data_IF_656735517926
#
_entry.id   IF_656735517926
#
_cell.length_a   1.000
_cell.length_b   1.000
_cell.length_c   1.000
_cell.angle_alpha   90.00
_cell.angle_beta   90.00
_cell.angle_gamma   90.00
#
_symmetry.space_group_name_H-M   'P 1'
#
loop_
_entity.id
_entity.type
_entity.pdbx_description
1 polymer ?
#
# COMPACT_ATOMS: atom_id res chain seq x y z
N UNK A 1 14.60 -18.09 -8.49
CA UNK A 1 13.16 -17.44 -8.61
C UNK A 1 13.57 -16.12 -9.67
N UNK A 2 12.94 -15.87 -10.66
CA UNK A 2 12.92 -14.24 -11.50
C UNK A 2 11.54 -14.15 -10.86
N UNK A 3 11.78 -13.20 -9.74
CA UNK A 3 10.56 -12.07 -9.32
C UNK A 3 10.04 -11.37 -10.52
N UNK A 4 8.99 -11.82 -10.26
CA UNK A 4 7.71 -10.75 -11.55
C UNK A 4 7.92 -9.57 -10.89
N UNK A 5 9.04 -8.67 -12.02
CA UNK A 5 9.05 -7.08 -12.15
C UNK A 5 7.79 -6.80 -12.38
N UNK A 6 7.42 -5.77 -12.13
CA UNK A 6 6.19 -5.01 -12.19
C UNK A 6 6.06 -4.28 -13.72
N UNK A 7 5.16 -4.49 -14.37
CA UNK A 7 5.58 -4.01 -15.83
C UNK A 7 5.19 -1.79 -15.10
N UNK A 8 6.01 -1.25 -16.58
CA UNK A 8 5.71 -0.04 -16.27
C UNK A 8 3.99 0.14 -16.03
N UNK A 9 3.54 -0.26 -16.38
CA UNK A 9 1.46 -0.29 -16.67
C UNK A 9 1.25 -0.46 -14.92
N UNK A 10 1.76 -1.74 -14.18
CA UNK A 10 1.36 -1.92 -13.44
C UNK A 10 1.76 -0.44 -12.31
N UNK A 11 3.05 -0.35 -12.66
CA UNK A 11 3.71 1.12 -11.64
C UNK A 11 2.63 2.19 -11.91
N UNK A 12 2.15 2.24 -13.10
CA UNK A 12 1.56 3.29 -13.32
C UNK A 12 0.04 3.58 -12.95
N UNK A 13 -0.60 2.30 -12.58
CA UNK A 13 -2.14 2.06 -11.93
C UNK A 13 -1.87 2.42 -10.86
N UNK A 14 -0.66 1.79 -10.18
CA UNK A 14 -0.52 2.23 -8.66
C UNK A 14 0.03 3.84 -7.95
N UNK A 15 0.34 4.30 -9.10
CA UNK A 15 0.54 5.84 -9.06
C UNK A 15 -0.69 6.57 -9.37
N UNK A 16 -1.47 6.56 -10.60
CA UNK A 16 -2.87 6.76 -10.71
C UNK A 16 -3.76 6.47 -9.42
N UNK A 17 -3.69 5.54 -8.57
CA UNK A 17 -4.33 5.28 -7.72
C UNK A 17 -4.07 5.93 -6.18
N UNK A 18 -3.02 6.48 -6.25
CA UNK A 18 -2.59 7.17 -5.26
C UNK A 18 -2.21 9.05 -5.30
N UNK A 19 -2.62 9.29 -6.61
CA UNK A 19 -2.28 10.59 -6.94
C UNK A 19 -3.62 11.35 -6.08
N UNK A 20 -4.68 10.61 -6.80
CA UNK A 20 -5.67 11.41 -5.64
C UNK A 20 -5.29 12.14 -4.02
N UNK A 21 -4.68 10.50 -3.11
CA UNK A 21 -4.75 11.32 -2.00
C UNK A 21 -3.35 11.63 -1.69
N UNK A 22 -2.36 12.30 -2.73
CA UNK A 22 -1.80 13.38 -2.62
C UNK A 22 -1.56 14.91 -2.32
N UNK A 23 -3.30 15.28 -3.04
CA UNK A 23 -4.14 16.13 -2.63
C UNK A 23 -4.25 16.36 -1.73
N UNK A 24 -5.24 15.41 -0.89
CA UNK A 24 -5.80 15.57 0.54
C UNK A 24 -4.44 15.37 1.06
N UNK A 25 -3.37 15.10 1.00
CA UNK A 25 -2.08 14.70 2.01
C UNK A 25 -0.87 14.88 1.52
N UNK A 26 -0.32 16.10 1.08
CA UNK A 26 0.65 16.82 0.70
C UNK A 26 2.21 15.92 0.74
N UNK A 27 1.80 15.31 3.11
CA UNK A 27 2.62 14.55 2.76
C UNK A 27 3.43 12.69 2.38
N UNK A 28 2.22 12.63 1.53
CA UNK A 28 2.46 11.13 0.88
C UNK A 28 3.30 11.27 -0.51
N UNK A 29 4.01 10.24 -0.46
CA UNK A 29 5.16 10.15 -1.58
C UNK A 29 5.49 8.89 -1.67
N UNK A 30 5.19 8.26 -2.96
CA UNK A 30 5.46 7.47 -3.70
C UNK A 30 6.87 7.26 -4.36
N UNK A 31 7.45 6.24 -3.90
CA UNK A 31 9.16 5.65 -3.85
C UNK A 31 9.36 4.59 -4.36
N UNK A 32 10.71 3.90 -4.89
CA UNK A 32 10.89 2.53 -5.35
C UNK A 32 10.88 1.54 -3.89
N UNK A 33 10.22 0.82 -4.16
CA UNK A 33 9.92 -0.18 -3.00
C UNK A 33 10.24 -1.78 -3.53
N UNK A 34 11.00 -2.71 -2.47
CA UNK A 34 10.58 -4.30 -3.12
C UNK A 34 10.94 -4.38 -4.69
N UNK A 35 11.79 -3.11 -5.10
CA UNK A 35 12.52 -3.83 -6.90
C UNK A 35 10.78 -3.05 -7.66
N UNK A 36 10.12 -2.36 -6.81
CA UNK A 36 8.63 -1.84 -7.70
C UNK A 36 8.66 -0.88 -6.95
N UNK A 37 7.24 -0.20 -5.99
CA UNK A 37 6.57 0.92 -5.71
C UNK A 37 5.86 0.70 -4.37
N UNK A 38 6.44 1.87 -3.53
CA UNK A 38 5.22 1.93 -2.37
C UNK A 38 5.28 3.70 -1.85
N UNK A 39 3.90 3.26 -1.44
CA UNK A 39 3.13 4.89 -1.01
C UNK A 39 3.38 4.93 0.26
N UNK A 40 4.35 6.22 1.21
CA UNK A 40 4.37 6.84 1.99
C UNK A 40 3.69 7.66 3.00
N UNK A 41 3.31 8.11 4.07
CA UNK A 41 2.86 9.60 4.76
C UNK A 41 3.51 9.46 5.84
N UNK A 42 4.14 10.50 6.36
CA UNK A 42 5.12 10.84 7.04
C UNK A 42 6.33 9.84 7.74
N UNK A 43 6.62 9.61 6.44
CA UNK A 43 7.96 8.54 6.63
C UNK A 43 7.35 7.02 6.76
N UNK A 44 6.19 6.97 6.96
CA UNK A 44 5.59 5.21 7.63
C UNK A 44 4.86 4.68 5.81
N UNK A 45 5.37 3.52 5.61
CA UNK A 45 4.61 2.98 4.58
C UNK A 45 2.81 2.72 4.82
N UNK A 46 2.60 3.10 4.08
CA UNK A 46 0.70 3.19 4.31
C UNK A 46 0.62 1.64 3.22
N UNK A 47 0.70 1.82 1.62
CA UNK A 47 0.84 0.86 0.65
C UNK A 47 1.74 0.54 -0.14
N UNK A 48 1.61 -0.81 -1.12
CA UNK A 48 3.43 -1.24 -1.44
C UNK A 48 2.50 -2.28 -2.41
N UNK A 49 3.20 -2.12 -3.84
CA UNK A 49 3.14 -2.57 -4.91
C UNK A 49 3.84 -3.85 -4.94
N UNK A 50 3.35 -5.24 -4.50
CA UNK A 50 3.82 -6.32 -4.82
C UNK A 50 3.75 -7.23 -5.81
N UNK A 51 3.74 -6.54 -7.32
CA UNK A 51 3.05 -7.05 -8.82
C UNK A 51 2.19 -8.67 -8.72
N UNK A 52 1.28 -9.01 -8.48
CA UNK A 52 0.40 -7.90 -9.21
C UNK A 52 -0.57 -7.47 -8.06
N UNK A 53 -0.13 -7.68 -6.87
CA UNK A 53 -1.00 -7.31 -5.73
C UNK A 53 -0.71 -5.68 -5.35
N UNK A 54 -1.13 -5.56 -4.23
CA UNK A 54 -1.67 -3.59 -3.61
C UNK A 54 -1.69 -4.55 -2.39
N UNK A 55 -0.62 -4.10 -1.25
CA UNK A 55 -0.87 -4.35 0.07
C UNK A 55 -1.01 -3.23 0.53
N UNK A 56 -1.91 -3.05 1.86
CA UNK A 56 -2.08 -1.90 2.16
C UNK A 56 -2.13 -1.76 4.11
N UNK A 57 -1.82 -1.18 4.62
CA UNK A 57 -1.54 -1.56 6.42
C UNK A 57 -3.11 -0.20 7.00
N UNK A 58 -3.69 -1.27 7.55
CA UNK A 58 -4.77 -0.37 8.24
C UNK A 58 -4.40 -0.64 9.42
N UNK A 59 -6.25 0.03 10.30
CA UNK A 59 -5.82 -0.22 11.87
C UNK A 59 -6.78 -1.63 12.25
N UNK A 60 -6.55 -2.61 13.04
CA UNK A 60 -6.81 -3.48 13.64
C UNK A 60 -8.37 -4.09 13.03
N UNK A 61 -9.48 -3.44 12.74
CA UNK A 61 -10.54 -3.24 12.53
C UNK A 61 -11.00 -3.53 11.00
N UNK A 62 -10.25 -2.44 10.05
CA UNK A 62 -9.32 -2.12 8.42
C UNK A 62 -9.08 -3.65 8.18
N UNK A 63 -8.63 -4.05 9.27
CA UNK A 63 -7.81 -5.72 8.74
C UNK A 63 -8.56 -6.89 8.93
N UNK A 64 -9.48 -6.68 9.65
CA UNK A 64 -10.45 -7.99 9.93
C UNK A 64 -11.61 -7.96 8.85
N UNK A 65 -12.03 -6.40 8.25
CA UNK A 65 -12.61 -6.14 7.18
C UNK A 65 -12.16 -6.80 5.96
N UNK A 66 -11.31 -6.00 5.65
CA UNK A 66 -10.25 -6.74 4.00
C UNK A 66 -9.91 -7.78 4.12
N UNK A 67 -9.69 -8.40 5.55
CA UNK A 67 -9.39 -9.93 5.53
C UNK A 67 -10.84 -11.18 5.11
N UNK A 68 -12.06 -10.13 5.99
CA UNK A 68 -13.28 -10.80 5.31
C UNK A 68 -13.55 -11.28 3.38
N UNK A 69 -13.07 -9.47 3.44
CA UNK A 69 -13.53 -9.55 1.90
C UNK A 69 -12.78 -10.29 1.06
N UNK A 70 -11.71 -11.48 1.11
CA UNK A 70 -10.97 -11.89 0.94
C UNK A 70 -9.08 -11.22 1.01
N UNK A 71 -8.99 -10.39 1.41
CA UNK A 71 -7.51 -10.05 1.91
C UNK A 71 -6.47 -10.80 1.93
N UNK A 72 -5.62 -11.05 1.20
CA UNK A 72 -4.61 -12.33 1.86
C UNK A 72 -3.53 -11.76 2.54
N UNK A 73 -2.43 -12.26 2.51
CA UNK A 73 -0.79 -11.97 3.02
C UNK A 73 -0.35 -11.07 2.20
N UNK A 74 0.23 -10.17 2.12
CA UNK A 74 1.15 -9.22 1.54
C UNK A 74 2.70 -9.83 1.39
N UNK A 75 3.10 -9.74 0.27
CA UNK A 75 4.90 -9.52 0.04
C UNK A 75 5.74 -11.38 0.22
N UNK A 76 6.77 -11.39 0.01
CA UNK A 76 7.15 -12.66 -0.59
C UNK A 76 6.40 -14.15 0.31
N UNK A 77 5.75 -14.84 -0.36
CA UNK A 77 5.21 -16.27 0.35
C UNK A 77 6.38 -16.58 1.31
N UNK A 78 7.94 -16.77 1.32
CA UNK A 78 8.70 -16.89 2.99
C UNK A 78 9.10 -16.32 3.93
N UNK A 79 8.12 -14.93 3.79
CA UNK A 79 8.21 -14.39 4.69
C UNK A 79 7.15 -12.96 4.64
N UNK A 80 6.10 -13.06 4.75
CA UNK A 80 4.95 -12.20 4.64
C UNK A 80 5.38 -11.07 5.12
N UNK A 81 4.71 -9.80 4.93
CA UNK A 81 5.23 -8.41 5.51
C UNK A 81 3.64 -8.33 6.71
N UNK A 82 4.19 -8.45 8.33
CA UNK A 82 3.06 -7.95 9.15
C UNK A 82 2.39 -7.13 9.01
N UNK A 83 1.33 -7.16 9.69
CA UNK A 83 0.68 -5.77 9.47
C UNK A 83 0.37 -5.29 8.22
N UNK A 84 0.06 -6.03 6.95
CA UNK A 84 -0.48 -5.58 5.83
C UNK A 84 -1.07 -6.75 5.32
N UNK A 85 -2.16 -6.46 4.53
CA UNK A 85 -3.30 -7.38 3.41
C UNK A 85 -3.64 -7.00 2.03
N UNK A 86 -3.14 -8.16 1.32
CA UNK A 86 -3.45 -7.65 -0.21
C UNK A 86 -4.38 -7.15 0.01
N UNK A 87 -4.66 -6.01 -1.69
CA UNK A 87 -6.17 -5.86 -2.05
C UNK A 87 -6.79 -6.94 -2.75
N UNK A 88 -7.96 -7.81 -2.68
CA UNK A 88 -8.55 -8.60 -3.84
C UNK A 88 -8.58 -8.09 -4.96
N UNK A 89 -8.39 -8.77 -5.90
CA UNK A 89 -8.93 -8.40 -7.33
C UNK A 89 -10.03 -8.59 -7.44
N UNK A 90 -10.69 -8.68 -6.70
CA UNK A 90 -12.48 -8.61 -7.04
C UNK A 90 -12.87 -7.51 -6.43
N UNK A 91 -11.73 -6.56 -5.83
CA UNK A 91 -12.62 -5.02 -5.64
C UNK A 91 -12.20 -4.37 -6.67
N UNK A 92 -13.54 -3.55 -6.90
CA UNK A 92 -13.31 -2.35 -7.95
C UNK A 92 -12.41 -1.36 -7.73
N UNK A 93 -11.86 -0.40 -8.82
CA UNK A 93 -11.35 0.37 -8.79
C UNK A 93 -11.39 1.64 -7.13
N UNK A 94 -12.88 2.17 -7.39
CA UNK A 94 -13.77 2.90 -5.97
C UNK A 94 -13.54 2.02 -5.16
N UNK A 95 -13.68 0.61 -4.72
CA UNK A 95 -13.01 0.54 -3.52
C UNK A 95 -11.78 0.08 -3.28
N UNK A 96 -11.25 -0.22 -4.13
CA UNK A 96 -9.51 -0.23 -3.76
C UNK A 96 -8.72 0.93 -3.29
N UNK A 97 -9.81 2.49 -3.86
CA UNK A 97 -9.46 4.15 -3.57
C UNK A 97 -9.90 4.15 -2.15
N UNK A 98 -11.18 3.69 -1.90
CA UNK A 98 -11.63 3.56 -0.23
C UNK A 98 -10.51 3.00 0.65
N UNK A 99 -10.02 1.98 0.46
CA UNK A 99 -9.04 0.92 1.33
C UNK A 99 -8.02 2.14 1.24
N UNK A 100 -7.10 2.50 0.07
CA UNK A 100 -6.12 3.24 0.32
C UNK A 100 -6.38 4.67 1.02
N UNK A 101 -7.18 5.43 1.00
CA UNK A 101 -8.25 5.86 1.58
C UNK A 101 -7.76 5.80 3.19
N UNK A 102 -7.79 5.25 3.86
CA UNK A 102 -8.32 4.76 5.18
C UNK A 102 -6.70 4.21 5.25
N UNK A 103 -6.06 3.33 4.63
CA UNK A 103 -4.83 3.26 5.23
C UNK A 103 -3.91 4.86 5.14
N UNK A 104 -3.97 5.58 4.17
CA UNK A 104 -3.08 6.40 4.51
C UNK A 104 -3.88 7.55 5.71
N UNK A 105 -5.21 7.74 6.07
CA UNK A 105 -5.46 8.57 7.24
C UNK A 105 -5.07 7.71 8.56
N UNK A 106 -5.55 6.11 8.32
CA UNK A 106 -4.72 5.40 9.55
C UNK A 106 -3.03 5.72 10.14
N UNK A 107 -2.21 5.79 8.79
CA UNK A 107 -0.98 5.49 8.83
C UNK A 107 -0.46 7.14 9.28
N UNK A 108 -1.12 8.15 8.75
CA UNK A 108 -0.84 9.24 9.00
C UNK A 108 -1.03 10.27 10.12
N UNK A 109 -1.80 9.21 10.80
CA UNK A 109 -2.01 9.58 11.94
C UNK A 109 -1.14 9.08 13.16
N UNK A 110 -0.36 8.04 12.83
CA UNK A 110 1.04 7.19 13.43
C UNK A 110 2.35 8.76 13.33
N UNK A 111 2.81 8.59 14.66
CA UNK A 111 4.29 9.44 14.59
C UNK A 111 5.36 9.62 13.47
N UNK A 112 5.57 10.93 13.00
CA UNK A 112 6.07 11.06 11.74
C UNK A 112 7.37 9.71 12.33
N UNK A 113 8.07 9.17 11.04
CA UNK A 113 9.12 8.93 11.24
C UNK A 113 10.18 9.67 11.26
N UNK A 114 11.00 9.58 12.40
CA UNK A 114 11.92 10.23 12.25
C UNK A 114 13.22 10.23 11.10
N UNK A 115 13.90 11.14 10.50
CA UNK A 115 14.56 10.77 9.07
C UNK A 115 15.80 10.28 9.37
N UNK A 116 15.99 9.69 8.97
CA UNK A 116 17.11 8.82 9.18
C UNK A 116 18.16 9.49 8.54
N UNK A 117 19.32 10.34 9.72
CA UNK A 117 20.29 11.45 9.31
C UNK A 117 21.52 10.39 8.71
N UNK A 118 21.31 10.77 7.27
CA UNK A 118 22.34 10.42 6.20
C UNK A 118 23.46 10.63 6.81
#
# INVERSE_FOLDING_TARGET
MKMPKATDEMKQDFRDLVEPLTVENPEVVVKPMFGQLGAFVNGNMFAGLFAPTVGVKLDAEGMDELAAAGGGPFGPAERPMGGYLTLPDTLSADERAAWLQRAVLHVGAMPPKAPKKK
#
